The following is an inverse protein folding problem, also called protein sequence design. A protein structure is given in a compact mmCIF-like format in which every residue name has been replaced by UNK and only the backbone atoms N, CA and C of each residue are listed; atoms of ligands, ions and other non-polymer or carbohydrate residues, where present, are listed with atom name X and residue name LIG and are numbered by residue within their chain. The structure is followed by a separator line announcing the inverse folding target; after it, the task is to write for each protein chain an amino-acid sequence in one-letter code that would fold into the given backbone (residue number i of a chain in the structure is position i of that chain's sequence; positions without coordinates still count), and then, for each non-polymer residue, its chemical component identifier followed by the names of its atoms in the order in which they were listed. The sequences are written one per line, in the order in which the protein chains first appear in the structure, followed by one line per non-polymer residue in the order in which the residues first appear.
data_IF_842400441239
#
_entry.id   IF_842400441239
#
_cell.length_a   1.000
_cell.length_b   1.000
_cell.length_c   1.000
_cell.angle_alpha   90.00
_cell.angle_beta   90.00
_cell.angle_gamma   90.00
#
_symmetry.space_group_name_H-M   'P 1'
#
loop_
_entity.id
_entity.type
_entity.pdbx_description
1 polymer ?
#
# COMPACT_ATOMS: atom_id res chain seq x y z
N UNK A 1 -6.83 0.74 -5.26
CA UNK A 1 -8.19 -1.08 -5.19
C UNK A 1 -8.18 -0.66 -3.50
N UNK A 2 -9.23 -0.14 -3.03
CA UNK A 2 -9.16 -0.52 -1.34
C UNK A 2 -9.77 -1.77 -0.95
N UNK A 3 -10.71 -2.70 -1.87
CA UNK A 3 -11.19 -3.81 -1.39
C UNK A 3 -10.33 -5.21 -1.02
N UNK A 4 -10.47 -5.25 -0.09
CA UNK A 4 -9.76 -6.31 0.87
C UNK A 4 -8.31 -6.10 1.21
N UNK A 5 -7.79 -4.90 1.21
CA UNK A 5 -6.27 -4.75 1.86
C UNK A 5 -6.36 -3.46 3.13
N UNK A 6 -7.87 -3.20 3.51
CA UNK A 6 -7.46 -2.44 4.53
C UNK A 6 -6.77 -3.13 5.97
N UNK A 7 -7.37 -4.27 5.88
CA UNK A 7 -7.49 -5.28 7.47
C UNK A 7 -5.65 -5.39 7.65
N UNK A 8 -5.32 -5.16 6.14
CA UNK A 8 -3.39 -6.20 6.19
C UNK A 8 -2.34 -4.88 5.92
N UNK A 9 -2.97 -3.39 5.64
CA UNK A 9 -2.19 -2.26 5.65
C UNK A 9 -1.69 -1.57 6.49
N UNK A 10 -2.11 -1.07 7.72
CA UNK A 10 -1.32 -0.19 8.75
C UNK A 10 -0.18 -0.30 8.69
N UNK A 11 0.44 0.53 8.91
CA UNK A 11 0.07 1.59 8.86
C UNK A 11 -0.52 2.18 8.02
N UNK A 12 -1.45 2.94 7.70
CA UNK A 12 -1.82 3.81 6.52
C UNK A 12 -1.16 5.23 6.32
N UNK A 13 -1.53 5.80 4.81
CA UNK A 13 -0.02 6.58 5.01
C UNK A 13 1.15 6.20 4.52
N UNK A 14 2.12 7.06 3.47
CA UNK A 14 3.72 7.14 3.18
C UNK A 14 4.36 7.28 4.37
N UNK A 15 3.99 7.62 4.87
CA UNK A 15 4.71 8.45 6.40
C UNK A 15 4.59 7.41 7.56
N UNK A 16 4.16 6.40 7.21
CA UNK A 16 3.66 5.25 8.55
C UNK A 16 2.97 5.48 9.80
N UNK A 17 2.49 6.95 9.88
CA UNK A 17 2.51 7.17 11.74
C UNK A 17 0.91 7.34 11.77
N UNK A 18 0.12 6.47 10.93
CA UNK A 18 -1.34 6.62 11.67
C UNK A 18 -1.82 5.16 11.23
N UNK A 19 -2.33 4.57 11.96
CA UNK A 19 -2.54 3.21 12.83
C UNK A 19 -3.94 2.89 12.72
N UNK A 20 -4.33 3.55 12.69
CA UNK A 20 -6.50 3.69 12.59
C UNK A 20 -6.56 4.42 11.80
N UNK A 21 -7.62 3.23 10.80
CA UNK A 21 -8.44 3.94 9.52
C UNK A 21 -9.45 5.13 10.13
N UNK A 22 -9.46 5.47 11.24
CA UNK A 22 -10.86 6.51 11.50
C UNK A 22 -10.05 7.40 11.65
N UNK A 23 -9.04 8.13 12.44
CA UNK A 23 -8.01 8.79 12.26
C UNK A 23 -7.22 9.06 10.85
N UNK A 24 -6.75 8.35 10.66
CA UNK A 24 -6.49 8.49 8.88
C UNK A 24 -7.31 9.10 8.15
N UNK A 25 -8.68 8.98 7.68
CA UNK A 25 -9.70 9.54 7.24
C UNK A 25 -9.90 10.59 7.38
N UNK A 26 -9.99 10.90 8.79
CA UNK A 26 -10.32 12.15 9.75
C UNK A 26 -9.05 13.25 9.00
N UNK A 27 -8.28 13.12 9.25
CA UNK A 27 -7.21 13.84 8.81
C UNK A 27 -7.06 14.18 7.47
N UNK A 28 -7.07 13.09 6.77
CA UNK A 28 -7.30 13.06 5.31
C UNK A 28 -8.34 13.99 4.72
N UNK A 29 -9.83 14.06 5.21
CA UNK A 29 -10.70 15.25 5.40
C UNK A 29 -10.23 16.74 5.83
N UNK A 30 -9.60 16.83 6.91
CA UNK A 30 -9.39 17.95 7.60
C UNK A 30 -8.05 18.43 6.32
N UNK A 31 -7.10 17.83 5.48
CA UNK A 31 -6.18 18.05 4.69
C UNK A 31 -6.67 18.84 3.12
N UNK A 32 -8.46 18.50 3.12
CA UNK A 32 -8.68 18.72 1.83
C UNK A 32 -9.38 19.37 2.34
N UNK A 33 -9.35 20.53 3.20
CA UNK A 33 -10.11 21.94 3.91
C UNK A 33 -11.88 21.38 3.54
N UNK A 34 -11.86 20.13 3.95
CA UNK A 34 -13.73 19.23 4.31
C UNK A 34 -13.49 19.56 6.04
N UNK A 35 -15.05 19.81 6.27
CA UNK A 35 -15.26 20.40 7.36
C UNK A 35 -15.30 18.90 8.15
N UNK A 36 -14.63 17.81 7.74
CA UNK A 36 -15.04 16.41 8.29
C UNK A 36 -16.53 15.77 7.88
N UNK A 37 -16.39 14.85 8.59
CA UNK A 37 -18.00 14.13 8.83
C UNK A 37 -18.38 13.62 10.61
N UNK A 38 -19.63 13.69 10.63
CA UNK A 38 -20.05 12.83 11.86
C UNK A 38 -19.18 11.50 12.47
N UNK A 39 -19.06 11.70 13.31
CA UNK A 39 -18.32 9.65 13.91
C UNK A 39 -19.31 9.08 12.65
N UNK A 40 -20.97 9.22 13.22
CA UNK A 40 -21.66 7.98 12.65
C UNK A 40 -21.91 8.10 11.02
N UNK A 41 -21.46 8.70 10.34
CA UNK A 41 -20.93 8.87 9.33
C UNK A 41 -19.74 8.33 8.47
N UNK A 42 -18.51 8.91 9.37
CA UNK A 42 -17.41 8.00 9.28
C UNK A 42 -17.37 6.82 9.94
N UNK A 43 -17.90 6.14 10.87
CA UNK A 43 -18.10 4.73 11.35
C UNK A 43 -18.70 3.76 10.47
N UNK A 44 -19.60 4.55 9.47
CA UNK A 44 -20.34 3.63 8.47
C UNK A 44 -19.70 3.81 7.04
N UNK A 45 -18.70 4.62 7.01
CA UNK A 45 -17.71 4.49 5.87
C UNK A 45 -16.56 3.49 6.07
N UNK A 46 -15.78 3.24 7.25
CA UNK A 46 -15.32 2.54 7.94
C UNK A 46 -15.65 1.40 7.97
N UNK A 47 -16.64 1.20 8.71
CA UNK A 47 -17.61 -0.31 8.07
C UNK A 47 -17.82 -0.86 6.94
N UNK A 48 -17.87 0.18 5.70
CA UNK A 48 -18.44 -0.46 4.69
C UNK A 48 -17.18 -0.58 3.96
N UNK A 49 -15.92 0.14 3.46
CA UNK A 49 -14.45 -0.03 3.35
C UNK A 49 -14.05 -1.51 3.68
N UNK A 50 -14.50 -1.70 5.22
CA UNK A 50 -13.91 -2.69 5.67
C UNK A 50 -14.48 -4.11 5.49
N UNK A 51 -15.90 -3.94 4.89
CA UNK A 51 -16.98 -5.24 4.84
C UNK A 51 -16.63 -5.49 2.72
N UNK A 52 -15.68 -4.82 2.32
CA UNK A 52 -15.37 -4.79 0.68
C UNK A 52 -14.75 -6.13 0.99
N UNK A 53 -15.18 -7.26 0.14
CA UNK A 53 -14.63 -8.14 -0.21
C UNK A 53 -13.46 -8.46 -0.66
N UNK A 54 -12.37 -9.14 -0.75
CA UNK A 54 -10.95 -9.78 -1.45
C UNK A 54 -11.61 -9.77 -2.89
N UNK A 55 -10.88 -9.55 -3.96
CA UNK A 55 -11.38 -9.69 -5.89
C UNK A 55 -10.71 -11.12 -5.83
N UNK A 56 -12.19 -11.64 -6.44
CA UNK A 56 -11.48 -12.96 -6.71
C UNK A 56 -10.08 -13.37 -7.56
N UNK A 57 -9.31 -14.33 -7.16
CA UNK A 57 -8.35 -14.75 -7.72
C UNK A 57 -7.70 -14.75 -9.17
N UNK A 58 -6.83 -13.80 -9.33
CA UNK A 58 -6.82 -14.23 -10.94
C UNK A 58 -5.90 -15.47 -10.94
N UNK A 59 -6.53 -16.18 -12.52
CA UNK A 59 -5.79 -17.43 -12.86
C UNK A 59 -4.24 -17.33 -13.03
N UNK A 60 -3.70 -17.95 -12.36
CA UNK A 60 -2.38 -17.65 -12.46
C UNK A 60 -1.24 -18.59 -13.17
N UNK A 61 -0.29 -18.84 -13.85
CA UNK A 61 0.64 -19.56 -14.32
C UNK A 61 1.38 -19.64 -13.28
N UNK A 62 1.32 -21.31 -12.85
CA UNK A 62 1.89 -21.53 -11.29
C UNK A 62 3.68 -21.72 -11.63
N UNK A 63 3.98 -21.87 -13.19
CA UNK A 63 5.41 -21.92 -13.32
C UNK A 63 6.10 -20.19 -13.37
N UNK A 64 5.56 -19.49 -13.68
CA UNK A 64 5.56 -18.14 -13.44
C UNK A 64 5.85 -17.35 -12.19
N UNK A 65 4.84 -18.00 -11.60
CA UNK A 65 4.70 -17.89 -10.33
C UNK A 65 6.14 -18.27 -9.05
N UNK A 66 6.72 -19.57 -9.04
CA UNK A 66 7.44 -20.04 -8.88
C UNK A 66 8.43 -19.09 -9.37
N UNK A 67 9.13 -18.84 -10.84
CA UNK A 67 9.75 -17.84 -11.17
C UNK A 67 10.02 -16.47 -10.54
N UNK A 68 8.70 -16.28 -10.42
CA UNK A 68 8.77 -14.66 -9.26
C UNK A 68 9.20 -15.00 -8.31
N UNK A 69 8.70 -15.76 -7.25
CA UNK A 69 9.06 -16.12 -6.09
C UNK A 69 10.65 -15.80 -5.85
N UNK A 70 11.36 -17.12 -6.81
CA UNK A 70 12.40 -17.14 -6.80
C UNK A 70 13.17 -15.88 -6.66
N UNK A 71 13.04 -14.92 -7.94
CA UNK A 71 13.46 -13.76 -8.02
C UNK A 71 12.96 -12.89 -6.92
N UNK A 72 12.02 -12.25 -6.62
CA UNK A 72 11.62 -11.94 -5.28
C UNK A 72 12.52 -12.36 -3.84
N UNK A 73 12.68 -13.86 -3.90
CA UNK A 73 13.93 -14.12 -2.79
C UNK A 73 15.23 -14.14 -2.95
N UNK A 74 15.77 -13.64 -4.24
CA UNK A 74 16.91 -13.30 -4.65
C UNK A 74 18.36 -12.47 -3.83
N UNK A 75 19.31 -12.96 -3.75
CA UNK A 75 20.13 -12.10 -3.20
C UNK A 75 20.40 -10.40 -3.84
N UNK A 76 19.98 -10.79 -5.40
CA UNK A 76 20.26 -9.72 -6.44
C UNK A 76 19.18 -8.88 -6.18
N UNK A 77 17.56 -9.16 -6.55
CA UNK A 77 16.97 -8.40 -6.16
C UNK A 77 16.01 -8.21 -4.82
N UNK A 78 16.65 -8.69 -3.77
CA UNK A 78 16.58 -8.38 -2.49
C UNK A 78 14.94 -8.09 -2.15
N UNK A 79 14.08 -7.88 -2.96
CA UNK A 79 12.33 -7.20 -2.29
C UNK A 79 12.08 -7.82 -1.06
N UNK A 80 12.47 -9.21 -0.98
CA UNK A 80 11.79 -9.91 0.27
C UNK A 80 12.66 -9.54 1.79
N UNK A 81 13.74 -8.37 1.28
CA UNK A 81 14.56 -7.61 2.42
C UNK A 81 13.09 -6.50 3.53
N UNK A 82 12.62 -5.99 2.37
CA UNK A 82 11.59 -4.80 3.23
C UNK A 82 10.15 -5.83 3.07
N UNK A 83 9.92 -6.45 2.04
CA UNK A 83 8.52 -6.90 1.66
C UNK A 83 8.53 -8.52 1.93
N UNK A 84 8.32 -8.49 3.48
CA UNK A 84 8.41 -9.78 4.09
C UNK A 84 7.05 -10.40 5.13
N UNK A 85 6.89 -11.57 5.10
CA UNK A 85 5.63 -12.19 6.09
C UNK A 85 4.35 -12.29 5.12
N UNK A 86 3.36 -12.53 5.62
CA UNK A 86 2.08 -12.67 4.99
C UNK A 86 1.66 -11.81 4.42
N UNK A 87 1.91 -10.41 4.78
CA UNK A 87 1.05 -9.11 4.18
C UNK A 87 2.33 -8.36 3.58
N UNK A 88 3.74 -9.54 3.22
CA UNK A 88 4.23 -8.87 2.29
C UNK A 88 5.28 -7.46 2.25
N UNK A 89 5.43 -6.99 3.88
CA UNK A 89 5.76 -5.71 4.43
C UNK A 89 6.47 -5.44 5.72
N UNK A 90 7.24 -5.46 5.55
CA UNK A 90 8.11 -4.90 7.27
C UNK A 90 7.59 -3.56 8.06
N UNK A 91 6.49 -2.90 7.92
CA UNK A 91 5.73 -1.93 7.91
C UNK A 91 7.44 -0.78 8.70
N UNK A 92 7.96 -0.89 8.23
CA UNK A 92 9.40 -0.36 8.49
C UNK A 92 9.50 1.15 7.47
N UNK A 93 9.91 2.40 7.73
CA UNK A 93 10.31 3.06 6.90
C UNK A 93 11.88 3.05 6.37
N UNK A 94 11.75 3.46 5.35
CA UNK A 94 12.85 2.90 4.70
C UNK A 94 13.18 4.47 3.56
N UNK A 95 14.68 4.67 3.11
CA UNK A 95 14.64 5.44 1.96
C UNK A 95 15.20 4.88 0.88
N UNK A 96 14.46 5.00 -0.28
CA UNK A 96 14.25 4.45 -1.59
C UNK A 96 15.20 5.42 -2.53
N UNK A 97 15.75 6.64 -1.65
CA UNK A 97 16.25 7.16 -2.63
C UNK A 97 15.28 7.57 -3.88
N UNK A 98 13.90 8.23 -3.49
CA UNK A 98 13.11 9.03 -4.42
C UNK A 98 12.26 9.85 -3.67
N UNK A 99 12.73 11.14 -2.67
CA UNK A 99 12.18 12.07 -2.39
C UNK A 99 12.26 12.98 -3.46
N UNK A 100 11.21 13.89 -3.51
CA UNK A 100 10.59 14.94 -4.39
C UNK A 100 10.48 16.14 -3.97
N UNK A 101 11.10 17.60 -4.59
CA UNK A 101 10.89 18.78 -3.68
C UNK A 101 9.25 19.23 -2.63
N UNK A 102 8.55 18.54 -3.02
CA UNK A 102 7.61 18.61 -2.30
C UNK A 102 7.10 17.58 -0.73
N UNK A 103 8.38 16.60 -1.06
CA UNK A 103 8.03 15.53 0.25
C UNK A 103 8.96 16.18 1.40
N UNK A 104 7.96 15.92 2.24
CA UNK A 104 8.70 16.57 3.99
C UNK A 104 9.95 15.57 4.41
N UNK A 105 10.17 13.81 4.43
CA UNK A 105 10.84 13.09 4.74
C UNK A 105 11.45 12.47 3.55
N UNK A 106 12.21 11.98 3.56
CA UNK A 106 13.40 10.51 2.50
C UNK A 106 12.53 9.27 2.89
N UNK A 107 12.31 8.95 3.85
CA UNK A 107 11.77 7.41 4.44
C UNK A 107 10.71 7.73 4.11
N UNK A 108 9.75 6.20 3.35
CA UNK A 108 8.58 6.22 3.57
C UNK A 108 8.01 4.27 3.86
N UNK A 109 7.04 4.61 4.65
CA UNK A 109 6.54 2.97 4.80
C UNK A 109 6.86 2.35 3.59
N UNK A 110 7.01 0.85 3.81
CA UNK A 110 6.72 -0.02 3.00
C UNK A 110 5.42 -0.49 2.66
N UNK A 111 4.74 -0.10 1.79
CA UNK A 111 3.53 -0.64 1.47
C UNK A 111 3.36 -2.32 1.65
N UNK A 112 2.42 -3.02 1.74
CA UNK A 112 1.99 -3.80 1.43
C UNK A 112 1.81 -4.04 0.12
N UNK A 113 2.57 -5.34 -0.40
CA UNK A 113 2.44 -5.58 -1.52
C UNK A 113 1.33 -7.00 -1.79
N UNK A 114 0.42 -6.80 -0.93
CA UNK A 114 -1.18 -7.66 -1.08
C UNK A 114 -2.13 -6.90 -2.46
N UNK A 115 -3.00 -7.72 -2.75
CA UNK A 115 -3.18 -7.46 -4.56
C UNK A 115 -2.88 -5.81 -5.18
N UNK A 116 -1.55 -6.32 -5.09
CA UNK A 116 -0.18 -4.81 -5.66
C UNK A 116 -0.70 -4.82 -7.48
N UNK A 117 -1.21 -6.38 -8.28
CA UNK A 117 -1.79 -6.11 -9.60
C UNK A 117 -2.61 -4.73 -9.98
N UNK A 118 -3.37 -4.49 -9.07
CA UNK A 118 -4.76 -3.76 -9.14
C UNK A 118 -4.41 -2.57 -8.88
N UNK A 119 -3.68 -1.85 -8.35
CA UNK A 119 -3.10 -1.02 -7.37
C UNK A 119 -2.42 0.67 -7.88
N UNK A 120 -2.13 0.20 -9.38
CA UNK A 120 -1.62 1.54 -10.10
C UNK A 120 -2.39 3.11 -10.33
N UNK A 121 -1.82 3.72 -10.13
CA UNK A 121 -0.51 3.93 -10.34
C UNK A 121 0.24 3.44 -9.17
N UNK A 122 1.44 3.51 -9.39
CA UNK A 122 2.60 2.65 -8.59
C UNK A 122 3.52 4.17 -8.21
N UNK A 123 3.99 3.58 -6.72
CA UNK A 123 5.20 4.86 -5.98
C UNK A 123 4.37 5.94 -5.16
N UNK A 124 5.21 6.39 -4.36
CA UNK A 124 4.37 7.64 -3.69
C UNK A 124 4.08 8.62 -4.33
N UNK A 125 4.60 8.87 -5.18
CA UNK A 125 4.16 10.13 -6.20
C UNK A 125 3.41 9.35 -7.61
N UNK A 126 3.16 8.38 -7.71
CA UNK A 126 2.64 7.86 -9.00
C UNK A 126 2.81 7.81 -9.42
N UNK A 127 4.08 7.63 -10.33
CA UNK A 127 4.61 8.20 -11.01
C UNK A 127 4.93 6.98 -13.02
N UNK A 128 4.88 6.32 -11.79
CA UNK A 128 4.82 4.82 -12.90
C UNK A 128 3.18 4.11 -12.95
N UNK A 129 3.22 3.88 -14.33
CA UNK A 129 1.51 3.37 -14.67
C UNK A 129 1.26 1.76 -14.44
N UNK A 130 2.58 1.14 -14.79
CA UNK A 130 2.42 -0.25 -14.77
C UNK A 130 3.72 -0.64 -13.87
N UNK A 131 3.27 -2.24 -13.36
CA UNK A 131 4.33 -2.56 -12.29
C UNK A 131 5.32 -2.94 -13.53
N UNK A 132 5.75 -2.85 -14.66
CA UNK A 132 6.55 -3.59 -15.74
C UNK A 132 7.46 -2.02 -15.51
N UNK A 133 6.88 -0.78 -15.45
CA UNK A 133 7.31 0.71 -15.85
C UNK A 133 8.34 0.46 -14.45
N UNK A 134 8.23 0.29 -13.40
CA UNK A 134 8.68 0.46 -11.94
C UNK A 134 9.93 -0.65 -11.76
N UNK A 135 9.69 -1.79 -12.61
CA UNK A 135 10.31 -2.77 -11.76
C UNK A 135 11.92 -2.94 -13.34
N UNK A 136 11.60 -2.45 -13.78
CA UNK A 136 12.60 -2.09 -15.53
C UNK A 136 12.84 -0.69 -16.20
#
# INVERSE_FOLDING_TARGET
MLAGRLARSAPYSWSGVENDLHTHLHTTFERLDGSGLRNVELDAIVAYVQALPEPAPLRQDVAKVERGRAIFHSKEAACASCHTGSALTDNAMHDVRSKKKNDEKADFNTPSLHLVGGAGPYFHDGRYATLRELLV
#
